data_IF_629347699792
#
_entry.id   IF_629347699792
#
_cell.length_a   1.000
_cell.length_b   1.000
_cell.length_c   1.000
_cell.angle_alpha   90.00
_cell.angle_beta   90.00
_cell.angle_gamma   90.00
#
_symmetry.space_group_name_H-M   'P 1'
#
loop_
_entity.id
_entity.type
_entity.pdbx_description
1 polymer ?
#
# COMPACT_ATOMS: atom_id res chain seq x y z
N UNK A 1 -22.60 -7.16 -7.00
CA UNK A 1 -21.41 -5.90 -7.44
C UNK A 1 -21.63 -4.58 -6.85
N UNK A 2 -20.95 -3.81 -6.63
CA UNK A 2 -19.45 -4.38 -6.28
C UNK A 2 -19.15 -2.96 -4.86
N UNK A 3 -19.19 -3.48 -3.57
CA UNK A 3 -18.70 -2.71 -2.11
C UNK A 3 -17.38 -2.20 -2.41
N UNK A 4 -16.81 -3.75 -2.81
CA UNK A 4 -14.98 -3.94 -3.04
C UNK A 4 -14.85 -2.76 -4.23
N UNK A 5 -15.46 -2.45 -5.16
CA UNK A 5 -14.56 -1.49 -5.60
C UNK A 5 -14.46 0.06 -4.99
N UNK A 6 -15.61 -0.14 -4.26
CA UNK A 6 -16.08 1.96 -3.97
C UNK A 6 -15.09 1.52 -2.84
N UNK A 7 -14.96 0.79 -2.13
CA UNK A 7 -13.89 0.59 -0.91
C UNK A 7 -12.56 0.74 -1.49
N UNK A 8 -12.31 -0.04 -2.28
CA UNK A 8 -11.05 0.07 -3.25
C UNK A 8 -10.30 1.61 -4.06
N UNK A 9 -11.86 2.47 -4.65
CA UNK A 9 -11.91 3.52 -5.00
C UNK A 9 -10.92 4.54 -4.09
N UNK A 10 -12.17 3.98 -3.07
CA UNK A 10 -12.13 5.15 -1.68
C UNK A 10 -10.65 5.02 -0.68
N UNK A 11 -9.84 4.18 -0.40
CA UNK A 11 -8.69 3.75 -0.39
C UNK A 11 -7.92 4.11 -0.95
N UNK A 12 -7.79 4.27 -2.07
CA UNK A 12 -7.06 4.90 -3.50
C UNK A 12 -6.75 6.46 -2.86
N UNK A 13 -7.87 6.82 -2.84
CA UNK A 13 -8.32 8.90 -2.79
C UNK A 13 -7.48 8.54 -1.74
N UNK A 14 -7.67 7.79 -0.17
CA UNK A 14 -7.16 7.71 1.30
C UNK A 14 -5.98 7.27 0.78
N UNK A 15 -5.23 6.30 0.40
CA UNK A 15 -3.95 6.01 0.23
C UNK A 15 -2.85 6.90 -0.36
N UNK A 16 -3.34 7.90 -1.09
CA UNK A 16 -2.55 9.31 -1.58
C UNK A 16 -2.26 10.35 -0.48
N UNK A 17 -3.01 10.13 0.43
CA UNK A 17 -2.78 10.91 1.80
C UNK A 17 -2.29 10.20 3.34
N UNK A 18 -3.01 8.99 3.33
CA UNK A 18 -2.40 8.04 4.39
C UNK A 18 -2.23 6.60 3.99
N UNK A 19 -1.47 6.63 3.01
CA UNK A 19 -0.91 4.79 2.77
C UNK A 19 -0.22 4.52 3.76
N UNK A 20 0.53 5.33 4.89
CA UNK A 20 1.25 4.31 5.64
C UNK A 20 0.55 3.91 7.18
N UNK A 21 -1.02 4.88 7.33
CA UNK A 21 -2.15 4.55 7.84
C UNK A 21 -2.60 3.30 7.70
N UNK A 22 -2.90 3.49 6.57
CA UNK A 22 -3.88 1.99 5.73
C UNK A 22 -2.74 0.69 5.70
N UNK A 23 -1.87 1.05 5.93
CA UNK A 23 -0.75 -0.30 5.56
C UNK A 23 -0.62 -0.69 7.13
N UNK A 24 -0.63 -0.11 8.25
CA UNK A 24 -0.67 -0.21 9.17
C UNK A 24 -2.05 -1.39 9.98
N UNK A 25 -3.48 -0.14 9.07
CA UNK A 25 -4.89 -1.01 9.95
C UNK A 25 -4.29 -2.61 9.17
N UNK A 26 -4.34 -2.54 7.68
CA UNK A 26 -3.93 -4.09 6.85
C UNK A 26 -3.30 -5.01 7.63
N UNK A 27 -1.70 -4.57 8.06
CA UNK A 27 -0.92 -5.32 8.95
C UNK A 27 -2.06 -5.68 9.95
N UNK A 28 -2.04 -5.00 11.15
CA UNK A 28 -3.18 -5.08 12.15
C UNK A 28 -4.19 -6.35 11.93
N UNK A 29 -5.01 -5.90 10.33
CA UNK A 29 -6.43 -7.06 10.15
C UNK A 29 -5.67 -8.37 10.14
N UNK A 30 -4.07 -8.44 9.71
CA UNK A 30 -4.08 -9.63 8.81
C UNK A 30 -2.98 -10.55 9.40
N UNK A 31 -2.00 -9.81 9.83
CA UNK A 31 -0.77 -10.29 10.43
C UNK A 31 -0.91 -9.21 12.21
N UNK A 32 -1.56 -9.98 12.67
CA UNK A 32 -1.82 -9.47 14.30
C UNK A 32 -0.33 -9.60 14.92
N UNK A 33 0.64 -9.23 15.43
CA UNK A 33 1.78 -9.12 16.07
C UNK A 33 3.23 -9.32 14.95
N UNK A 34 3.09 -8.84 13.92
CA UNK A 34 4.45 -9.10 13.54
C UNK A 34 4.60 -7.84 13.26
N UNK A 35 6.23 -7.09 13.05
CA UNK A 35 6.88 -5.82 13.19
C UNK A 35 6.58 -5.39 11.45
N UNK A 36 5.35 -4.11 12.15
CA UNK A 36 5.64 -2.87 10.99
C UNK A 36 6.98 -2.34 10.20
N UNK A 37 6.72 -2.10 9.09
CA UNK A 37 7.38 -1.44 9.00
C UNK A 37 7.64 -0.02 9.27
N UNK A 38 8.85 0.75 9.49
CA UNK A 38 8.35 2.26 9.97
C UNK A 38 7.73 3.10 8.72
N UNK A 39 7.47 3.96 8.77
CA UNK A 39 7.41 4.98 7.61
C UNK A 39 7.96 4.98 6.61
N UNK A 40 9.37 5.44 7.05
CA UNK A 40 11.09 5.65 6.42
C UNK A 40 10.84 4.18 5.48
N UNK A 41 10.97 3.35 6.15
CA UNK A 41 11.44 2.23 5.44
C UNK A 41 10.23 1.73 4.55
N UNK A 42 8.94 1.86 4.82
CA UNK A 42 7.57 1.36 3.67
C UNK A 42 7.58 2.68 2.73
N UNK A 43 8.22 3.48 2.46
CA UNK A 43 8.02 4.47 1.83
C UNK A 43 9.37 4.55 0.74
N UNK A 44 10.86 3.99 1.43
CA UNK A 44 11.61 3.09 0.74
C UNK A 44 11.46 1.88 -0.24
N UNK A 45 10.79 1.28 0.39
CA UNK A 45 10.31 -0.48 -0.23
C UNK A 45 9.48 0.07 -1.60
N UNK A 46 8.51 0.94 -1.01
CA UNK A 46 7.67 1.08 -2.22
C UNK A 46 8.39 1.52 -3.43
N UNK A 47 9.37 2.39 -3.15
CA UNK A 47 10.14 3.02 -4.46
C UNK A 47 10.96 1.98 -4.77
N UNK A 48 11.62 1.33 -4.37
CA UNK A 48 12.38 0.06 -4.39
C UNK A 48 11.29 -0.90 -5.73
N UNK A 49 10.10 -1.26 -4.96
CA UNK A 49 9.68 -1.96 -5.65
C UNK A 49 9.30 -1.48 -7.19
N UNK A 50 8.79 -0.32 -7.04
CA UNK A 50 8.20 0.95 -8.37
C UNK A 50 9.62 0.33 -9.38
N UNK A 51 10.54 0.59 -8.66
CA UNK A 51 12.57 0.81 -9.36
C UNK A 51 12.25 -0.95 -9.93
N UNK A 52 12.21 -1.48 -9.04
CA UNK A 52 11.85 -2.92 -9.66
C UNK A 52 11.24 -3.52 -10.45
N UNK A 53 10.05 -3.56 -10.40
CA UNK A 53 8.81 -3.38 -11.29
C UNK A 53 9.09 -2.06 -11.76
N UNK A 54 9.75 -1.79 -12.96
CA UNK A 54 9.41 -0.56 -13.95
C UNK A 54 8.29 -1.52 -15.09
N UNK A 55 7.16 -1.25 -15.11
CA UNK A 55 6.47 -1.86 -15.88
C UNK A 55 6.80 -1.41 -17.32
N UNK A 56 7.52 -2.13 -17.77
CA UNK A 56 8.46 -2.71 -18.85
C UNK A 56 7.01 -2.37 -20.36
N UNK A 57 6.51 -1.41 -20.31
CA UNK A 57 6.02 -0.64 -21.84
C UNK A 57 7.54 -1.01 -22.65
N UNK A 58 7.73 -2.08 -22.57
CA UNK A 58 8.12 -1.86 -23.99
C UNK A 58 7.66 -2.33 -25.14
N UNK A 59 8.00 -1.01 -25.87
CA UNK A 59 7.29 -1.00 -27.35
C UNK A 59 6.33 -2.04 -28.29
#
# INVERSE_FOLDING_TARGET
MTRLRAVWQFLRELAGERDYERYLQHRAAHHPGEPVLSEREFWRERTDRQDRQPSARCC
#
